data_IF_230801469275
#
_entry.id   IF_230801469275
#
_cell.length_a   1.000
_cell.length_b   1.000
_cell.length_c   1.000
_cell.angle_alpha   90.00
_cell.angle_beta   90.00
_cell.angle_gamma   90.00
#
_symmetry.space_group_name_H-M   'P 1'
#
loop_
_entity.id
_entity.type
_entity.pdbx_description
1 polymer ?
#
# COMPACT_ATOMS: atom_id res chain seq x y z
N UNK A 1 -64.31 30.69 44.13
CA UNK A 1 -62.32 31.43 44.59
C UNK A 1 -62.94 31.11 45.70
N UNK A 2 -62.56 30.37 46.89
CA UNK A 2 -61.98 30.31 47.84
C UNK A 2 -60.65 29.64 48.18
N UNK A 3 -59.87 30.95 48.61
CA UNK A 3 -58.75 31.19 49.05
C UNK A 3 -58.11 30.05 50.28
N UNK A 4 -57.23 29.04 50.30
CA UNK A 4 -57.31 28.11 51.66
C UNK A 4 -55.99 29.51 52.56
N UNK A 5 -56.00 28.38 53.66
CA UNK A 5 -55.16 29.31 54.83
C UNK A 5 -53.86 28.79 54.34
N UNK A 6 -52.58 29.58 54.41
CA UNK A 6 -51.23 29.17 54.96
C UNK A 6 -51.40 28.54 56.10
N UNK A 7 -50.67 26.69 56.07
CA UNK A 7 -50.10 26.59 57.09
C UNK A 7 -48.59 26.49 56.66
N UNK A 8 -48.55 26.80 58.30
CA UNK A 8 -46.86 27.18 58.50
C UNK A 8 -46.17 25.33 58.88
N UNK A 9 -44.87 25.16 58.18
CA UNK A 9 -44.62 23.85 59.09
C UNK A 9 -44.09 24.15 59.96
N UNK A 10 -44.17 22.63 60.80
CA UNK A 10 -43.62 22.63 61.75
C UNK A 10 -42.02 22.97 62.17
N UNK A 11 -41.74 23.53 63.54
CA UNK A 11 -39.88 23.19 63.76
C UNK A 11 -39.42 22.20 64.34
N UNK A 12 -39.01 21.51 63.19
CA UNK A 12 -38.36 20.44 63.69
C UNK A 12 -36.62 20.60 64.08
N UNK A 13 -37.12 20.71 65.63
CA UNK A 13 -35.49 20.64 66.39
C UNK A 13 -35.08 19.05 66.16
N UNK A 14 -33.37 19.17 65.55
CA UNK A 14 -32.77 18.28 66.38
C UNK A 14 -32.36 16.81 65.95
N UNK A 15 -32.49 16.42 65.36
CA UNK A 15 -32.12 14.99 65.03
C UNK A 15 -31.10 14.99 63.71
N UNK A 16 -29.65 15.05 64.20
CA UNK A 16 -28.31 14.89 63.30
C UNK A 16 -27.59 15.64 63.72
N UNK A 17 -26.93 15.24 64.54
CA UNK A 17 -25.44 15.75 65.27
C UNK A 17 -24.27 15.14 64.56
N UNK A 18 -23.83 15.84 63.28
CA UNK A 18 -22.80 14.97 62.98
C UNK A 18 -21.06 15.32 63.72
N UNK A 19 -20.91 14.16 63.65
CA UNK A 19 -19.36 13.54 64.68
C UNK A 19 -18.46 14.12 64.76
N UNK A 20 -18.07 15.26 65.03
CA UNK A 20 -16.72 16.10 65.22
C UNK A 20 -15.56 14.67 64.62
N UNK A 21 -15.95 13.66 64.60
CA UNK A 21 -14.39 12.74 64.50
C UNK A 21 -14.03 12.66 63.04
N UNK A 22 -14.19 13.88 61.62
CA UNK A 22 -13.92 13.56 60.54
C UNK A 22 -12.78 14.30 60.12
N UNK A 23 -12.11 15.49 60.94
CA UNK A 23 -10.92 15.94 60.64
C UNK A 23 -9.87 16.11 60.64
N UNK A 24 -9.76 14.61 60.97
CA UNK A 24 -8.29 13.87 61.06
C UNK A 24 -8.17 13.36 59.89
N UNK A 25 -9.49 12.66 59.00
CA UNK A 25 -9.73 11.59 58.69
C UNK A 25 -9.23 12.22 57.09
N UNK A 26 -9.84 13.49 56.54
CA UNK A 26 -9.62 13.68 55.20
C UNK A 26 -7.88 14.57 55.74
N UNK A 27 -7.13 15.07 56.30
CA UNK A 27 -5.61 14.82 56.62
C UNK A 27 -5.11 13.43 56.08
N UNK A 28 -5.60 12.73 56.69
CA UNK A 28 -4.76 10.99 56.23
C UNK A 28 -5.11 10.50 54.60
N UNK A 29 -6.28 10.75 54.07
CA UNK A 29 -7.06 10.67 53.04
C UNK A 29 -5.50 11.34 52.01
N UNK A 30 -5.34 12.71 52.21
CA UNK A 30 -4.34 13.34 51.65
C UNK A 30 -2.88 13.27 51.77
N UNK A 31 -2.83 11.97 52.73
CA UNK A 31 -1.09 11.61 52.60
C UNK A 31 -1.28 10.37 52.11
N UNK A 32 -2.65 9.90 52.01
CA UNK A 32 -2.49 8.30 51.37
C UNK A 32 -2.22 8.94 49.01
N UNK A 33 -2.66 10.17 49.10
CA UNK A 33 -2.88 9.85 47.81
C UNK A 33 -1.75 11.36 47.16
N UNK A 34 -0.64 11.65 48.54
CA UNK A 34 0.10 12.31 47.82
C UNK A 34 1.16 11.45 47.73
N UNK A 35 1.43 9.99 48.70
CA UNK A 35 2.13 8.96 48.47
C UNK A 35 1.90 8.10 47.68
N UNK A 36 0.72 7.70 47.05
CA UNK A 36 0.74 7.34 45.91
C UNK A 36 1.45 7.78 44.65
N UNK A 37 1.00 9.14 44.40
CA UNK A 37 1.42 10.28 43.68
C UNK A 37 3.22 10.02 43.53
N UNK A 38 3.78 9.64 44.52
CA UNK A 38 5.33 9.74 44.40
C UNK A 38 5.56 8.41 44.70
N UNK A 39 5.15 7.36 44.71
CA UNK A 39 5.28 6.32 44.46
C UNK A 39 5.09 5.78 42.93
N UNK A 40 3.94 6.31 42.57
CA UNK A 40 3.89 6.11 41.22
C UNK A 40 4.57 6.81 40.46
N UNK A 41 5.00 7.99 40.64
CA UNK A 41 6.26 8.51 40.25
C UNK A 41 7.58 7.78 40.22
N UNK A 42 8.37 7.09 41.12
CA UNK A 42 9.52 6.57 41.27
C UNK A 42 9.11 5.07 40.78
N UNK A 43 7.71 4.43 40.97
CA UNK A 43 8.01 3.37 40.28
C UNK A 43 7.74 3.85 38.76
N UNK A 44 7.11 4.98 37.87
CA UNK A 44 7.52 4.57 36.45
C UNK A 44 8.27 5.45 36.13
N UNK A 45 9.49 5.72 37.18
CA UNK A 45 10.68 6.65 36.67
C UNK A 45 11.88 4.93 36.47
N UNK A 46 11.40 4.64 37.82
CA UNK A 46 12.81 3.20 37.68
C UNK A 46 12.21 2.27 36.73
N UNK A 47 10.97 1.97 36.61
CA UNK A 47 10.66 1.33 35.10
C UNK A 47 10.87 1.87 33.92
N UNK A 48 10.51 3.07 33.87
CA UNK A 48 11.17 3.48 32.59
C UNK A 48 12.44 3.68 32.53
N UNK A 49 13.33 3.65 33.45
CA UNK A 49 15.06 3.47 33.14
C UNK A 49 15.07 2.00 32.66
N UNK A 50 14.58 0.90 33.27
CA UNK A 50 15.00 -1.06 33.17
C UNK A 50 14.31 -0.98 31.73
N UNK A 51 12.92 -0.48 31.71
CA UNK A 51 12.63 -0.59 29.91
C UNK A 51 13.47 0.17 28.88
N UNK A 52 13.75 1.31 29.24
CA UNK A 52 15.28 1.92 28.31
C UNK A 52 15.79 1.02 27.76
N UNK A 53 16.90 0.28 29.26
CA UNK A 53 18.03 -0.48 28.66
C UNK A 53 17.38 -1.79 28.16
N UNK A 54 16.31 -2.38 28.02
CA UNK A 54 15.63 -3.86 27.30
C UNK A 54 15.34 -3.21 25.93
N UNK A 55 14.74 -1.73 25.73
CA UNK A 55 14.82 -1.49 24.40
C UNK A 55 15.93 -0.77 23.36
N UNK A 56 16.68 -0.45 24.18
CA UNK A 56 17.94 0.30 24.00
C UNK A 56 18.77 -0.42 22.66
N UNK A 57 18.88 -2.06 23.02
CA UNK A 57 19.47 -2.88 22.12
C UNK A 57 18.71 -2.64 20.78
N UNK A 58 17.69 -2.77 21.06
CA UNK A 58 16.50 -2.27 19.56
C UNK A 58 16.43 -1.53 18.73
N UNK A 59 16.60 -0.39 19.59
CA UNK A 59 16.42 0.95 19.51
C UNK A 59 18.22 1.04 18.50
N UNK A 60 18.76 0.60 18.94
CA UNK A 60 20.46 0.82 18.73
C UNK A 60 20.34 0.15 17.29
N UNK A 61 19.83 -1.22 17.51
CA UNK A 61 19.94 -2.25 16.24
C UNK A 61 18.90 -1.46 14.99
N UNK A 62 17.82 -0.61 15.41
CA UNK A 62 17.24 0.30 14.30
C UNK A 62 17.50 1.46 13.79
N UNK A 63 18.40 2.45 14.92
CA UNK A 63 19.33 2.98 14.41
C UNK A 63 20.10 2.74 13.52
N UNK A 64 21.20 1.65 13.62
CA UNK A 64 22.32 1.03 13.14
C UNK A 64 21.63 0.54 11.59
N UNK A 65 20.64 -0.02 11.69
CA UNK A 65 20.31 -0.60 10.34
C UNK A 65 19.64 0.85 9.30
N UNK A 66 19.00 2.48 10.10
CA UNK A 66 19.61 3.14 9.28
C UNK A 66 20.69 3.91 8.74
N UNK A 67 21.93 3.24 9.87
CA UNK A 67 23.34 3.49 9.42
C UNK A 67 24.08 2.58 8.96
N UNK A 68 23.52 1.31 8.66
CA UNK A 68 24.26 1.22 7.29
C UNK A 68 23.31 1.83 6.48
N UNK A 69 24.59 2.65 6.16
CA UNK A 69 25.16 3.03 4.84
C UNK A 69 24.60 1.89 4.06
N UNK A 70 23.56 2.73 2.94
CA UNK A 70 24.25 2.46 1.04
C UNK A 70 25.51 2.93 1.63
N UNK A 71 26.61 1.90 2.21
CA UNK A 71 27.76 1.80 1.34
C UNK A 71 27.66 1.89 -0.19
N UNK A 72 27.63 3.09 -0.48
CA UNK A 72 27.51 3.28 -1.88
C UNK A 72 29.21 2.41 -2.07
N UNK A 73 28.80 1.20 -2.90
CA UNK A 73 29.92 0.70 -3.27
C UNK A 73 30.35 1.30 -4.38
N UNK A 74 31.18 1.81 -4.27
CA UNK A 74 31.82 2.70 -5.33
C UNK A 74 31.57 1.57 -6.21
N UNK A 75 30.90 2.01 -6.80
CA UNK A 75 30.54 1.32 -8.56
C UNK A 75 32.11 1.34 -9.11
N UNK A 76 33.13 0.06 -8.90
CA UNK A 76 34.58 -0.19 -9.31
C UNK A 76 33.91 -0.49 -10.29
N UNK A 77 34.17 1.04 -11.50
CA UNK A 77 33.77 0.90 -12.75
C UNK A 77 34.51 -0.55 -13.43
N UNK A 78 33.81 -1.62 -13.91
CA UNK A 78 33.91 -2.81 -14.13
C UNK A 78 35.05 -2.75 -15.45
N UNK A 79 36.34 -3.50 -15.01
CA UNK A 79 37.20 -3.08 -16.38
C UNK A 79 37.42 -4.46 -16.70
N UNK A 80 36.61 -5.03 -17.85
CA UNK A 80 36.74 -5.87 -18.86
C UNK A 80 38.22 -6.23 -18.76
N UNK A 81 38.27 -7.67 -18.25
CA UNK A 81 39.32 -8.47 -18.12
C UNK A 81 39.86 -8.73 -19.37
N UNK A 82 39.28 -8.71 -20.39
CA UNK A 82 39.45 -9.84 -21.61
C UNK A 82 38.82 -9.33 -22.77
N UNK A 83 39.08 -9.39 -23.98
CA UNK A 83 38.31 -8.34 -25.16
C UNK A 83 37.18 -9.22 -25.24
N UNK A 84 36.86 -10.54 -25.15
CA UNK A 84 35.66 -11.58 -24.87
C UNK A 84 34.75 -10.64 -24.20
N UNK A 85 35.02 -10.42 -23.19
CA UNK A 85 34.07 -9.74 -21.98
C UNK A 85 33.55 -8.35 -22.52
N UNK A 86 34.58 -7.57 -22.73
CA UNK A 86 34.25 -6.09 -23.78
C UNK A 86 32.97 -6.22 -24.83
N UNK A 87 33.60 -7.06 -25.27
CA UNK A 87 32.09 -7.36 -26.25
C UNK A 87 31.12 -7.43 -26.12
N UNK A 88 31.04 -8.66 -25.25
CA UNK A 88 29.59 -9.02 -24.66
C UNK A 88 29.02 -7.80 -23.62
N UNK A 89 29.91 -6.82 -22.81
CA UNK A 89 29.04 -5.97 -22.36
C UNK A 89 29.15 -4.49 -23.34
N UNK A 90 29.85 -4.22 -24.21
CA UNK A 90 29.18 -3.74 -25.28
C UNK A 90 27.46 -3.72 -25.99
N UNK A 91 27.81 -4.87 -26.69
CA UNK A 91 26.85 -5.49 -27.07
C UNK A 91 25.55 -5.48 -26.48
N UNK A 92 25.36 -5.49 -24.93
CA UNK A 92 24.42 -5.32 -23.80
C UNK A 92 24.19 -3.95 -23.49
N UNK A 93 25.08 -3.14 -23.76
CA UNK A 93 24.77 -1.76 -23.86
C UNK A 93 23.95 -1.26 -24.72
N UNK A 94 24.48 -1.76 -25.93
CA UNK A 94 24.00 -1.14 -27.20
C UNK A 94 22.38 -1.76 -27.31
N UNK A 95 22.38 -3.09 -26.83
CA UNK A 95 20.71 -3.55 -27.19
C UNK A 95 19.99 -3.41 -26.06
N UNK A 96 20.30 -3.12 -24.81
CA UNK A 96 18.94 -3.45 -23.95
C UNK A 96 18.45 -2.04 -24.03
N UNK A 97 18.83 -0.80 -24.16
CA UNK A 97 17.62 0.60 -24.47
C UNK A 97 16.60 -0.28 -25.16
N UNK A 98 16.67 -1.17 -26.22
CA UNK A 98 15.54 -1.36 -27.27
C UNK A 98 15.03 -2.43 -26.52
N UNK A 99 14.98 -3.32 -25.58
CA UNK A 99 14.30 -4.15 -24.89
C UNK A 99 13.27 -3.25 -24.07
N UNK A 100 12.30 -3.68 -24.15
CA UNK A 100 10.56 -3.73 -23.40
C UNK A 100 9.90 -4.87 -22.81
N UNK A 101 9.52 -4.40 -21.67
CA UNK A 101 8.06 -5.30 -21.06
C UNK A 101 7.30 -5.15 -21.16
N UNK A 102 6.28 -6.09 -21.76
CA UNK A 102 5.01 -6.18 -22.05
C UNK A 102 3.71 -6.57 -21.22
N UNK A 103 2.89 -5.76 -20.35
CA UNK A 103 2.32 -5.85 -19.84
C UNK A 103 0.62 -6.35 -20.62
N UNK A 104 0.37 -7.41 -19.99
CA UNK A 104 -1.10 -7.36 -20.41
C UNK A 104 -2.00 -7.41 -19.21
N UNK A 105 -3.08 -6.64 -19.62
CA UNK A 105 -4.19 -6.07 -18.23
C UNK A 105 -5.87 -6.52 -19.28
N UNK A 106 -6.45 -7.20 -18.32
CA UNK A 106 -7.28 -7.41 -18.66
C UNK A 106 -8.59 -6.61 -17.62
N UNK A 107 -9.82 -6.47 -18.01
CA UNK A 107 -11.06 -5.89 -16.67
C UNK A 107 -11.67 -7.20 -16.16
N UNK A 108 -11.64 -7.12 -14.95
CA UNK A 108 -12.07 -8.44 -14.15
C UNK A 108 -12.74 -8.16 -13.79
N UNK A 109 -14.00 -9.00 -13.44
CA UNK A 109 -14.87 -8.79 -12.43
C UNK A 109 -14.52 -9.07 -10.88
N UNK A 110 -15.09 -7.90 -10.04
CA UNK A 110 -14.48 -8.16 -8.52
C UNK A 110 -15.67 -8.52 -7.74
N UNK A 111 -15.69 -9.46 -6.79
CA UNK A 111 -16.81 -10.17 -6.10
C UNK A 111 -16.21 -10.00 -4.52
N UNK A 112 -17.30 -9.50 -4.37
CA UNK A 112 -17.30 -8.79 -2.48
C UNK A 112 -18.03 -10.19 -2.01
N UNK A 113 -17.30 -10.56 -0.66
CA UNK A 113 -18.50 -11.45 0.21
C UNK A 113 -18.35 -11.08 1.11
N UNK A 114 -20.30 -11.04 1.37
CA UNK A 114 -20.98 -10.72 2.27
C UNK A 114 -21.78 -11.81 2.57
N UNK A 115 -22.22 -11.51 4.17
CA UNK A 115 -23.14 -12.51 5.06
C UNK A 115 -24.26 -12.00 5.39
N UNK A 116 -25.28 -13.30 4.68
CA UNK A 116 -26.76 -13.22 4.73
C UNK A 116 -26.75 -14.28 5.66
N UNK A 117 -28.19 -13.74 6.69
CA UNK A 117 -28.68 -14.80 7.67
C UNK A 117 -30.20 -15.32 7.29
N UNK A 118 -30.04 -16.00 6.52
CA UNK A 118 -31.54 -16.85 6.11
C UNK A 118 -32.98 -16.76 7.04
N UNK A 119 -32.17 -16.69 8.31
CA UNK A 119 -33.30 -17.07 9.02
C UNK A 119 -33.75 -15.40 9.71
N UNK A 120 -33.38 -14.67 9.17
CA UNK A 120 -33.32 -13.07 9.96
C UNK A 120 -34.94 -12.68 9.63
N UNK A 121 -35.93 -12.61 9.03
CA UNK A 121 -37.12 -12.38 8.71
C UNK A 121 -37.88 -13.21 10.20
N UNK A 122 -37.36 -14.46 10.05
CA UNK A 122 -37.74 -15.59 11.30
C UNK A 122 -37.74 -14.75 12.71
N UNK A 123 -36.96 -13.89 13.05
CA UNK A 123 -36.36 -13.33 14.05
C UNK A 123 -37.63 -12.40 14.66
N UNK A 124 -37.93 -11.76 13.98
CA UNK A 124 -39.48 -11.48 14.38
C UNK A 124 -40.70 -11.90 14.71
N UNK A 125 -41.02 -13.34 14.60
CA UNK A 125 -41.72 -13.94 15.18
C UNK A 125 -41.37 -14.62 16.53
N UNK A 126 -39.84 -15.49 16.76
CA UNK A 126 -39.05 -16.44 17.41
C UNK A 126 -39.06 -15.79 18.72
N UNK A 127 -38.00 -14.12 18.30
CA UNK A 127 -36.90 -13.47 18.68
C UNK A 127 -35.72 -13.88 18.53
N UNK A 128 -34.96 -13.26 19.77
CA UNK A 128 -33.14 -13.62 19.26
C UNK A 128 -33.37 -14.54 18.89
N UNK A 129 -32.65 -15.18 17.88
CA UNK A 129 -31.92 -16.60 17.01
C UNK A 129 -30.20 -16.59 17.12
N UNK A 130 -29.66 -17.50 17.04
CA UNK A 130 -28.31 -17.85 17.02
C UNK A 130 -28.17 -17.60 15.81
N UNK A 131 -27.13 -16.36 15.76
CA UNK A 131 -26.58 -15.50 14.35
C UNK A 131 -26.02 -16.64 13.38
N UNK A 132 -26.68 -17.41 12.51
CA UNK A 132 -26.45 -17.92 11.44
C UNK A 132 -26.15 -17.34 9.86
N UNK A 133 -24.96 -17.30 9.84
CA UNK A 133 -24.20 -16.53 8.71
C UNK A 133 -23.71 -17.15 7.44
N UNK A 134 -24.54 -16.95 6.53
CA UNK A 134 -23.72 -17.95 5.00
C UNK A 134 -22.85 -16.96 4.47
N UNK A 135 -21.77 -17.44 3.68
CA UNK A 135 -21.11 -16.52 2.80
C UNK A 135 -21.56 -16.67 1.48
N UNK A 136 -21.93 -15.39 1.08
CA UNK A 136 -22.47 -15.17 -0.61
C UNK A 136 -21.38 -14.26 -1.18
N UNK A 137 -21.16 -14.40 -1.99
CA UNK A 137 -20.59 -13.37 -3.41
C UNK A 137 -21.34 -12.85 -4.18
N UNK A 138 -21.52 -11.26 -4.82
CA UNK A 138 -21.50 -10.15 -4.74
C UNK A 138 -20.67 -9.80 -6.06
N UNK A 139 -21.23 -9.44 -7.19
CA UNK A 139 -20.46 -9.08 -8.32
C UNK A 139 -20.37 -7.45 -7.31
N UNK A 140 -19.43 -6.48 -7.23
CA UNK A 140 -19.09 -5.26 -7.20
C UNK A 140 -18.89 -4.40 -7.80
N UNK A 141 -18.24 -4.66 -8.80
CA UNK A 141 -17.79 -3.93 -10.35
C UNK A 141 -16.73 -4.97 -11.00
N UNK A 142 -15.86 -4.08 -11.91
CA UNK A 142 -15.00 -4.25 -12.80
C UNK A 142 -13.80 -3.75 -12.69
N UNK A 143 -13.06 -4.43 -12.02
CA UNK A 143 -10.94 -3.92 -12.25
C UNK A 143 -10.15 -4.81 -13.18
N UNK A 144 -9.60 -3.35 -13.66
CA UNK A 144 -8.50 -3.59 -14.70
C UNK A 144 -7.25 -4.45 -13.47
N UNK A 145 -6.86 -5.70 -14.01
CA UNK A 145 -6.24 -6.53 -13.26
C UNK A 145 -5.11 -6.34 -14.49
N UNK A 146 -3.82 -6.82 -14.09
CA UNK A 146 -2.30 -7.60 -14.55
C UNK A 146 -2.88 -8.81 -14.23
N UNK A 147 -2.86 -9.47 -15.75
CA UNK A 147 -2.98 -11.24 -15.97
C UNK A 147 -2.01 -11.92 -16.23
N UNK A 148 -0.68 -10.94 -17.01
CA UNK A 148 0.33 -11.69 -17.43
C UNK A 148 1.17 -10.49 -18.07
N UNK A 149 2.45 -11.07 -18.36
CA UNK A 149 3.44 -10.37 -19.01
C UNK A 149 4.46 -10.70 -19.93
N UNK A 150 5.12 -10.28 -20.67
CA UNK A 150 6.05 -10.75 -21.40
C UNK A 150 7.42 -9.73 -21.43
N UNK A 151 7.99 -9.88 -23.01
CA UNK A 151 9.41 -9.37 -23.45
C UNK A 151 9.14 -8.96 -24.67
N UNK A 152 9.93 -7.83 -25.22
CA UNK A 152 10.03 -7.44 -26.74
C UNK A 152 10.81 -6.88 -26.98
N UNK A 153 11.24 -6.51 -28.47
CA UNK A 153 12.16 -5.44 -28.77
C UNK A 153 12.06 -4.61 -29.96
N UNK A 154 12.09 -3.42 -29.38
CA UNK A 154 12.29 -2.43 -30.50
C UNK A 154 12.88 -1.95 -32.11
N UNK A 155 12.35 -2.60 -32.69
CA UNK A 155 12.94 -2.88 -33.96
C UNK A 155 12.92 -1.59 -35.19
N UNK A 156 12.10 -0.67 -35.04
CA UNK A 156 11.97 0.54 -35.52
C UNK A 156 11.84 1.51 -34.67
N UNK A 157 12.12 2.53 -34.94
CA UNK A 157 12.39 4.12 -34.49
C UNK A 157 11.35 4.73 -34.16
N UNK A 158 10.26 4.22 -35.22
CA UNK A 158 9.02 5.25 -35.49
C UNK A 158 7.99 3.92 -34.03
N UNK A 159 8.76 2.68 -33.29
CA UNK A 159 7.83 2.38 -32.31
C UNK A 159 7.48 0.89 -32.53
N UNK A 160 8.11 0.35 -33.86
CA UNK A 160 7.58 -0.91 -33.90
C UNK A 160 8.39 -2.03 -32.71
N UNK A 161 7.26 -3.12 -32.52
CA UNK A 161 7.88 -4.03 -31.01
C UNK A 161 8.09 -5.28 -31.73
N UNK A 162 8.58 -6.39 -31.77
CA UNK A 162 9.06 -7.67 -32.18
C UNK A 162 8.64 -8.33 -30.77
N UNK A 163 8.18 -9.48 -30.44
CA UNK A 163 7.39 -10.09 -29.40
C UNK A 163 7.06 -11.79 -30.08
N UNK A 164 6.90 -12.39 -29.37
CA UNK A 164 5.83 -13.78 -29.35
C UNK A 164 4.47 -13.39 -29.38
N UNK A 165 3.97 -14.25 -30.12
CA UNK A 165 2.34 -14.09 -30.59
C UNK A 165 1.62 -14.95 -29.05
N UNK A 166 2.36 -15.58 -28.55
CA UNK A 166 1.55 -15.87 -27.20
C UNK A 166 1.63 -15.03 -26.18
N UNK A 167 2.64 -13.92 -26.15
CA UNK A 167 2.24 -13.06 -25.39
C UNK A 167 0.89 -11.98 -25.75
N UNK A 168 0.60 -11.46 -26.88
CA UNK A 168 -0.26 -11.02 -27.22
C UNK A 168 -1.43 -12.04 -28.08
N UNK A 169 -1.60 -12.93 -27.15
CA UNK A 169 -2.90 -14.18 -27.96
C UNK A 169 -4.09 -13.48 -27.49
N UNK A 170 -4.71 -13.42 -26.43
CA UNK A 170 -5.59 -12.21 -25.67
C UNK A 170 -6.58 -11.18 -26.67
N UNK A 171 -7.34 -11.55 -27.57
CA UNK A 171 -7.71 -10.19 -28.22
C UNK A 171 -8.53 -9.55 -27.62
N UNK A 172 -9.08 -9.45 -26.21
CA UNK A 172 -9.78 -8.60 -25.64
C UNK A 172 -8.92 -7.96 -24.24
N UNK A 173 -7.70 -8.45 -24.22
CA UNK A 173 -6.30 -7.42 -23.51
C UNK A 173 -5.85 -6.39 -23.68
N UNK A 174 -5.56 -6.04 -22.86
CA UNK A 174 -4.85 -4.48 -23.17
C UNK A 174 -3.42 -4.56 -22.98
N UNK A 175 -2.54 -4.06 -24.12
CA UNK A 175 -1.16 -4.57 -24.05
C UNK A 175 -0.77 -2.87 -23.99
N UNK A 176 0.18 -2.71 -22.46
CA UNK A 176 1.24 -1.63 -21.95
C UNK A 176 2.50 -1.67 -22.68
N UNK A 177 3.27 -0.95 -23.41
CA UNK A 177 4.81 -1.27 -23.08
C UNK A 177 5.17 -0.69 -21.87
N UNK A 178 6.53 -0.92 -21.30
CA UNK A 178 7.14 -1.04 -20.32
C UNK A 178 8.43 -0.79 -21.19
N UNK A 179 9.10 0.86 -21.57
CA UNK A 179 10.10 0.47 -22.12
C UNK A 179 11.70 0.94 -20.81
N UNK A 180 12.80 0.80 -20.69
CA UNK A 180 13.92 0.20 -20.11
C UNK A 180 13.68 1.91 -19.06
N UNK A 181 13.85 2.78 -19.61
CA UNK A 181 14.05 4.07 -18.90
C UNK A 181 12.27 4.35 -18.33
N UNK A 182 11.80 3.29 -18.17
CA UNK A 182 10.55 3.44 -17.16
C UNK A 182 8.87 4.30 -17.79
N UNK A 183 9.49 4.80 -19.23
CA UNK A 183 7.85 5.13 -19.95
C UNK A 183 7.35 3.80 -20.23
N UNK A 184 5.68 4.55 -20.44
CA UNK A 184 4.63 2.96 -20.93
C UNK A 184 4.13 3.55 -21.84
N UNK A 185 3.83 2.57 -22.88
CA UNK A 185 2.92 2.89 -23.69
C UNK A 185 1.69 2.01 -23.91
N UNK A 186 0.71 2.30 -24.66
CA UNK A 186 -0.50 1.76 -25.21
C UNK A 186 -0.04 1.05 -26.26
N UNK A 187 0.07 -0.17 -27.01
CA UNK A 187 0.17 -1.16 -27.50
C UNK A 187 -0.61 -1.75 -28.52
N UNK A 188 -1.00 -1.43 -29.74
CA UNK A 188 -1.87 -2.42 -30.63
C UNK A 188 -1.21 -3.47 -31.11
N UNK A 189 -1.47 -4.90 -31.70
CA UNK A 189 -0.95 -5.65 -32.34
C UNK A 189 -1.43 -5.59 -33.66
N UNK A 190 -0.81 -5.68 -34.56
CA UNK A 190 -0.36 -5.51 -35.97
C UNK A 190 -0.25 -7.04 -36.43
N UNK A 191 0.33 -7.66 -35.99
CA UNK A 191 0.60 -9.35 -37.23
C UNK A 191 0.79 -10.44 -35.90
N UNK A 192 0.29 -11.34 -36.03
CA UNK A 192 0.99 -12.92 -35.59
C UNK A 192 1.17 -13.62 -36.44
N UNK A 193 2.45 -14.67 -36.86
CA UNK A 193 2.46 -15.38 -37.28
C UNK A 193 2.15 -16.86 -36.01
N UNK A 194 1.65 -17.49 -37.11
CA UNK A 194 0.94 -18.60 -36.22
C UNK A 194 1.70 -20.05 -36.21
N UNK A 195 2.54 -19.88 -36.78
CA UNK A 195 3.48 -20.85 -36.97
C UNK A 195 5.16 -21.23 -36.50
N UNK A 196 5.54 -19.37 -36.69
CA UNK A 196 6.73 -19.11 -35.56
C UNK A 196 6.57 -18.70 -34.37
N UNK A 197 5.23 -18.41 -33.74
CA UNK A 197 4.80 -17.47 -32.54
C UNK A 197 5.69 -16.57 -32.36
N UNK A 198 5.70 -15.45 -33.48
CA UNK A 198 5.89 -14.40 -33.49
C UNK A 198 5.12 -13.52 -33.68
N UNK A 199 5.02 -11.89 -33.54
CA UNK A 199 3.66 -10.87 -33.17
C UNK A 199 4.50 -9.47 -33.53
N UNK A 200 3.71 -8.81 -34.01
CA UNK A 200 4.84 -7.20 -34.03
C UNK A 200 3.50 -6.62 -33.62
N UNK A 201 4.24 -5.98 -32.64
CA UNK A 201 2.80 -4.73 -31.99
C UNK A 201 3.75 -3.43 -32.29
N UNK A 202 2.59 -1.83 -32.48
CA UNK A 202 2.86 -0.92 -32.58
C UNK A 202 2.58 0.11 -31.24
N UNK A 203 3.67 0.68 -30.98
CA UNK A 203 3.40 1.57 -29.91
C UNK A 203 3.74 3.25 -30.71
N UNK A 204 3.18 4.31 -30.16
CA UNK A 204 2.97 5.62 -30.52
C UNK A 204 3.84 6.41 -29.99
N UNK A 205 4.68 7.19 -31.20
CA UNK A 205 5.71 8.46 -30.38
C UNK A 205 5.42 9.06 -29.51
N UNK A 206 5.86 9.65 -28.50
CA UNK A 206 5.51 11.04 -27.30
C UNK A 206 6.25 12.02 -28.79
N UNK A 207 5.43 12.99 -28.42
CA UNK A 207 5.97 14.84 -28.88
C UNK A 207 6.39 14.95 -27.81
N UNK A 208 7.83 16.39 -28.12
CA UNK A 208 8.85 16.18 -27.53
C UNK A 208 9.04 17.94 -28.74
N UNK A 209 8.81 18.95 -27.76
CA UNK A 209 9.43 19.98 -28.09
C UNK A 209 11.01 19.97 -28.13
N UNK A 210 11.58 20.61 -29.41
CA UNK A 210 12.84 20.83 -29.48
C UNK A 210 13.34 22.23 -28.91
N UNK A 211 14.80 22.44 -28.84
CA UNK A 211 15.28 23.49 -28.35
C UNK A 211 14.93 24.89 -28.78
N UNK A 212 14.15 24.57 -30.66
CA UNK A 212 13.80 26.33 -31.25
C UNK A 212 12.37 26.09 -31.02
N UNK A 213 11.43 25.29 -30.27
CA UNK A 213 10.04 25.71 -29.80
C UNK A 213 9.00 24.51 -31.12
N UNK A 214 9.90 23.49 -31.86
CA UNK A 214 8.92 23.14 -32.63
C UNK A 214 8.49 21.71 -31.50
N UNK A 215 7.45 21.18 -32.49
CA UNK A 215 6.85 19.98 -32.11
C UNK A 215 7.57 18.88 -32.80
N UNK A 216 8.48 17.70 -32.47
CA UNK A 216 9.23 16.99 -32.95
C UNK A 216 8.85 15.61 -32.42
N UNK A 217 8.96 14.31 -33.21
CA UNK A 217 8.74 12.87 -32.62
C UNK A 217 9.84 12.58 -31.85
N UNK A 218 9.73 12.14 -30.44
CA UNK A 218 11.10 11.54 -30.12
C UNK A 218 11.16 10.27 -30.91
N UNK A 219 12.74 9.37 -31.15
CA UNK A 219 12.97 8.38 -31.78
C UNK A 219 12.58 7.21 -30.67
N UNK A 220 12.64 6.29 -30.63
CA UNK A 220 13.23 4.96 -30.01
C UNK A 220 14.09 4.74 -30.05
N UNK A 221 15.05 3.80 -29.17
CA UNK A 221 16.02 3.27 -28.89
C UNK A 221 16.16 1.79 -30.19
N UNK A 222 16.30 1.47 -30.98
CA UNK A 222 16.50 0.45 -31.66
C UNK A 222 17.24 -0.20 -32.15
N UNK A 223 17.23 -1.72 -31.82
CA UNK A 223 17.81 -3.35 -32.29
C UNK A 223 18.16 -3.53 -33.28
N UNK A 224 19.36 -2.88 -34.65
CA UNK A 224 19.22 -3.12 -35.81
C UNK A 224 19.60 -4.92 -35.70
N UNK A 225 19.14 -5.49 -36.60
CA UNK A 225 18.91 -6.45 -37.22
C UNK A 225 20.26 -6.64 -38.33
N UNK A 226 21.21 -6.87 -38.35
CA UNK A 226 22.49 -6.69 -39.15
C UNK A 226 22.17 -6.76 -40.42
#
# INVERSE_FOLDING_TARGET
MYELPKLDPPKLKGLFKPSSRFRSSSRLVLIIVFSSIVFGFLGGALGSSLFYFQIKDYLNKASNNNNQFVKQESLTSYTPQTSQEKAIIDVVEKSSPAVVSIIISKDMPVYEQYYENPFKEYEKFFGPMPEFKIPRYKKKGVEKKEIGGGTGFIVSKDGLVLTNKHVVLDEDAEYTVLTNDGRRFSARVLAKDPVQDLAVIKIEREKSVNGEGKMVLRPFPTLSLG
#
